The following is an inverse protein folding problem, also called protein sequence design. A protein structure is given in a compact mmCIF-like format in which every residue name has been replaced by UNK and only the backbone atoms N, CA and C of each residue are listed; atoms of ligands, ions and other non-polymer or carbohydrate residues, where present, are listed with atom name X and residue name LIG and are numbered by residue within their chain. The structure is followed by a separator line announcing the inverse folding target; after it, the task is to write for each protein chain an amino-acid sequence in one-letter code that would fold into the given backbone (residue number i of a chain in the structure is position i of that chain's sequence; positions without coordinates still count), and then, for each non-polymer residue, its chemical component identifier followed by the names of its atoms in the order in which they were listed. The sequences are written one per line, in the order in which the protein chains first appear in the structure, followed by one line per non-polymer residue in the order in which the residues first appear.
data_IF_668877897805
#
_entry.id   IF_668877897805
#
_cell.length_a   1.000
_cell.length_b   1.000
_cell.length_c   1.000
_cell.angle_alpha   90.00
_cell.angle_beta   90.00
_cell.angle_gamma   90.00
#
_symmetry.space_group_name_H-M   'P 1'
#
loop_
_entity.id
_entity.type
_entity.pdbx_description
1 polymer ?
#
# COMPACT_ATOMS: atom_id res chain seq x y z
N UNK A 1 -54.83 45.22 50.91
CA UNK A 1 -56.08 44.32 49.56
C UNK A 1 -54.35 43.42 49.65
N UNK A 2 -54.46 41.68 49.81
CA UNK A 2 -53.74 40.94 49.37
C UNK A 2 -53.99 40.34 47.77
N UNK A 3 -53.26 40.33 47.22
CA UNK A 3 -53.11 39.59 45.87
C UNK A 3 -51.96 38.95 45.86
N UNK A 4 -51.89 37.23 46.09
CA UNK A 4 -51.56 36.26 45.22
C UNK A 4 -50.07 36.22 45.00
N UNK A 5 -49.54 35.58 45.36
CA UNK A 5 -48.24 35.23 45.03
C UNK A 5 -48.28 33.74 44.11
N UNK A 6 -48.12 34.15 43.06
CA UNK A 6 -47.57 33.45 42.12
C UNK A 6 -45.96 32.63 42.32
N UNK A 7 -45.68 31.58 42.50
CA UNK A 7 -44.56 30.94 42.22
C UNK A 7 -44.65 30.38 40.70
N UNK A 8 -43.53 30.23 39.95
CA UNK A 8 -43.36 28.93 38.88
C UNK A 8 -41.86 28.11 39.44
N UNK A 9 -42.72 26.98 40.32
CA UNK A 9 -41.97 26.32 40.02
C UNK A 9 -40.47 26.20 39.39
N UNK A 10 -39.68 25.36 40.72
CA UNK A 10 -38.11 24.80 40.23
C UNK A 10 -38.02 23.82 38.97
N UNK A 11 -38.13 24.38 37.96
CA UNK A 11 -37.72 23.73 36.70
C UNK A 11 -35.71 22.84 37.15
N UNK A 12 -35.72 21.99 37.58
CA UNK A 12 -34.70 21.07 37.85
C UNK A 12 -33.59 21.09 36.86
N UNK A 13 -32.71 21.95 36.28
CA UNK A 13 -31.90 21.72 35.37
C UNK A 13 -30.99 20.51 36.08
N UNK A 14 -31.82 19.58 34.47
CA UNK A 14 -30.48 18.71 34.66
C UNK A 14 -29.87 19.01 33.81
N UNK A 15 -28.29 18.85 34.65
CA UNK A 15 -26.79 19.13 34.12
C UNK A 15 -26.96 17.85 33.32
N UNK A 16 -27.21 18.48 32.17
CA UNK A 16 -26.69 17.17 30.71
C UNK A 16 -25.10 17.31 31.19
N UNK A 17 -25.25 15.93 31.07
CA UNK A 17 -23.41 15.64 31.35
C UNK A 17 -23.15 15.39 29.75
N UNK A 18 -23.87 16.01 28.42
CA UNK A 18 -23.40 15.70 27.26
C UNK A 18 -22.53 17.07 26.83
N UNK A 19 -20.91 16.69 26.79
CA UNK A 19 -20.59 17.96 26.19
C UNK A 19 -21.12 18.77 24.84
N UNK A 20 -20.46 19.75 25.29
CA UNK A 20 -20.87 21.13 24.08
C UNK A 20 -20.10 21.03 23.26
N UNK A 21 -20.18 21.28 22.06
CA UNK A 21 -18.75 21.64 21.20
C UNK A 21 -18.95 22.83 20.66
N UNK A 22 -17.50 23.47 21.86
CA UNK A 22 -17.41 24.98 21.53
C UNK A 22 -16.85 25.55 20.14
N UNK A 23 -17.91 25.77 18.99
CA UNK A 23 -17.97 26.35 17.90
C UNK A 23 -17.20 27.28 18.27
N UNK A 24 -16.08 27.61 18.27
CA UNK A 24 -15.21 29.01 18.26
C UNK A 24 -14.56 29.34 17.55
N UNK A 25 -14.99 29.92 16.59
CA UNK A 25 -13.52 30.50 15.82
C UNK A 25 -12.14 30.85 16.41
N UNK A 26 -10.83 30.16 15.45
CA UNK A 26 -9.89 30.53 14.93
C UNK A 26 -8.82 31.21 16.16
N UNK A 27 -8.50 30.40 16.59
CA UNK A 27 -7.08 30.81 16.99
C UNK A 27 -5.87 30.95 16.00
N UNK A 28 -5.60 32.35 15.64
CA UNK A 28 -4.75 33.21 14.70
C UNK A 28 -3.06 32.78 14.86
N UNK A 29 -2.73 31.63 16.05
CA UNK A 29 -1.64 30.81 16.01
C UNK A 29 -1.64 29.09 16.45
N UNK A 30 -1.84 28.89 14.89
CA UNK A 30 -1.87 27.41 14.95
C UNK A 30 -0.44 26.61 15.30
N UNK A 31 -0.18 26.20 16.46
CA UNK A 31 1.31 25.57 16.72
C UNK A 31 0.78 23.70 16.96
N UNK A 32 0.44 23.36 15.65
CA UNK A 32 0.42 22.07 15.62
C UNK A 32 1.15 21.45 15.59
N UNK A 33 1.33 20.12 16.39
CA UNK A 33 3.13 19.06 16.52
C UNK A 33 1.96 17.54 16.60
N UNK A 34 2.41 17.11 15.37
CA UNK A 34 1.77 15.54 14.94
C UNK A 34 2.19 14.76 16.23
N UNK A 35 3.09 15.17 16.74
CA UNK A 35 3.82 14.41 17.87
C UNK A 35 2.97 13.92 18.94
N UNK A 36 2.41 15.62 19.71
CA UNK A 36 1.26 15.08 20.54
C UNK A 36 -0.17 14.39 20.58
N UNK A 37 -0.42 14.39 18.83
CA UNK A 37 -1.86 13.75 18.43
C UNK A 37 -1.98 11.99 19.10
N UNK A 38 -0.21 11.75 18.61
CA UNK A 38 0.04 9.92 18.48
C UNK A 38 0.26 9.49 20.29
N UNK A 39 -0.43 8.49 20.46
CA UNK A 39 -0.58 8.01 21.83
C UNK A 39 0.75 7.48 21.96
N UNK A 40 1.13 6.90 22.89
CA UNK A 40 2.82 7.01 23.00
C UNK A 40 3.15 5.13 23.21
N UNK A 41 2.12 4.97 23.34
CA UNK A 41 1.51 3.52 23.45
C UNK A 41 1.01 2.69 21.99
N UNK A 42 1.47 3.30 20.89
CA UNK A 42 0.94 3.35 19.42
C UNK A 42 2.09 2.20 18.55
N UNK A 43 1.78 1.62 18.22
CA UNK A 43 2.89 0.51 17.46
C UNK A 43 3.62 1.47 16.24
N UNK A 44 3.27 2.15 15.45
CA UNK A 44 4.34 2.71 14.77
C UNK A 44 5.43 3.64 15.83
N UNK A 45 5.10 3.78 16.69
CA UNK A 45 6.30 4.45 18.02
C UNK A 45 7.20 3.03 18.45
N UNK A 46 7.01 2.33 18.09
CA UNK A 46 7.78 1.29 18.58
C UNK A 46 8.42 0.81 17.23
N UNK A 47 8.13 0.89 16.61
CA UNK A 47 8.70 0.56 14.77
C UNK A 47 9.51 1.25 14.86
N UNK A 48 9.22 2.85 14.96
CA UNK A 48 10.15 3.39 14.62
C UNK A 48 11.35 4.03 15.72
N UNK A 49 11.62 3.63 16.66
CA UNK A 49 12.39 3.12 17.73
C UNK A 49 13.18 2.21 17.11
N UNK A 50 12.97 1.16 16.70
CA UNK A 50 13.88 -0.29 15.69
C UNK A 50 14.15 0.05 14.53
N UNK A 51 13.56 1.05 13.56
CA UNK A 51 13.79 0.96 12.29
C UNK A 51 15.31 2.27 11.99
N UNK A 52 15.73 1.62 11.58
CA UNK A 52 17.04 2.93 11.43
C UNK A 52 17.36 2.58 9.61
N UNK A 53 17.05 3.36 8.94
CA UNK A 53 17.46 3.22 7.92
C UNK A 53 18.50 4.55 7.40
N UNK A 54 19.50 4.81 8.59
CA UNK A 54 20.81 5.75 8.02
C UNK A 54 20.99 5.54 6.83
N UNK A 55 21.82 4.17 6.74
CA UNK A 55 22.75 3.65 5.78
C UNK A 55 22.01 3.64 4.47
N UNK A 56 20.10 3.90 4.40
CA UNK A 56 19.55 3.57 3.39
C UNK A 56 20.07 4.45 1.98
N UNK A 57 20.40 5.78 2.31
CA UNK A 57 20.61 6.83 0.98
C UNK A 57 21.87 6.63 0.59
N UNK A 58 22.77 6.35 1.11
CA UNK A 58 24.07 5.50 1.02
C UNK A 58 24.08 4.76 -0.15
N UNK A 59 23.70 3.31 0.36
CA UNK A 59 23.42 2.24 -0.29
C UNK A 59 22.91 2.69 -1.42
N UNK A 60 22.08 3.42 -2.00
CA UNK A 60 21.45 3.68 -3.07
C UNK A 60 22.13 4.97 -3.91
N UNK A 61 22.89 5.22 -3.43
CA UNK A 61 23.55 6.91 -3.74
C UNK A 61 24.02 6.67 -5.13
N UNK A 62 24.56 4.99 -5.82
CA UNK A 62 24.91 5.46 -7.25
C UNK A 62 23.90 4.98 -8.28
N UNK A 63 22.58 4.78 -7.71
CA UNK A 63 21.63 3.99 -8.58
C UNK A 63 20.28 5.67 -8.41
N UNK A 64 20.98 6.92 -8.36
CA UNK A 64 20.41 8.27 -8.51
C UNK A 64 21.46 9.21 -9.31
N UNK A 65 20.66 9.73 -10.50
CA UNK A 65 21.05 10.59 -10.91
C UNK A 65 21.39 12.01 -10.25
N UNK A 66 23.06 12.68 -10.24
CA UNK A 66 23.15 14.30 -9.73
C UNK A 66 22.59 14.80 -10.24
N UNK A 67 21.77 15.00 -11.63
CA UNK A 67 21.21 15.63 -12.40
C UNK A 67 19.73 15.64 -12.68
N UNK A 68 18.54 16.45 -12.54
CA UNK A 68 17.22 16.43 -12.66
C UNK A 68 15.89 16.14 -11.40
N UNK A 69 14.83 16.46 -12.05
CA UNK A 69 13.92 16.27 -10.92
C UNK A 69 14.26 15.96 -9.56
N UNK A 70 14.35 15.82 -8.35
CA UNK A 70 14.45 15.38 -7.10
C UNK A 70 13.55 14.16 -7.19
N UNK A 71 14.03 13.38 -6.93
CA UNK A 71 12.50 11.70 -6.99
C UNK A 71 12.28 11.94 -5.23
N UNK A 72 11.63 11.14 -5.07
CA UNK A 72 11.16 10.60 -3.53
C UNK A 72 12.11 9.95 -2.93
N UNK A 73 12.17 10.65 -1.66
CA UNK A 73 12.65 10.18 -0.54
C UNK A 73 12.73 8.63 -0.54
N UNK A 74 14.06 7.74 -0.55
CA UNK A 74 13.71 6.19 -0.16
C UNK A 74 13.37 5.69 1.43
N UNK A 75 13.74 6.80 1.96
CA UNK A 75 12.89 6.12 2.87
C UNK A 75 11.42 6.57 3.64
N UNK A 76 10.92 7.50 3.01
CA UNK A 76 9.79 7.86 3.26
C UNK A 76 8.87 6.43 2.06
N UNK A 77 9.61 5.79 0.93
CA UNK A 77 9.04 4.90 0.51
C UNK A 77 8.74 4.00 1.32
N UNK A 78 9.39 3.57 2.12
CA UNK A 78 10.23 2.16 2.72
C UNK A 78 8.97 2.15 4.43
N UNK A 79 9.27 3.78 5.02
CA UNK A 79 8.49 4.14 5.75
C UNK A 79 6.45 3.70 5.38
N UNK A 80 6.13 4.12 4.24
CA UNK A 80 4.98 3.76 3.79
C UNK A 80 4.62 2.35 3.75
N UNK A 81 5.91 1.32 2.62
CA UNK A 81 5.62 0.24 2.70
C UNK A 81 5.49 -0.55 4.07
N UNK A 82 6.23 -0.12 5.39
CA UNK A 82 5.83 -0.47 6.12
C UNK A 82 4.77 -0.72 6.73
N UNK A 83 4.36 0.75 7.29
CA UNK A 83 2.45 0.98 7.40
C UNK A 83 1.55 0.14 6.51
N UNK A 84 1.87 -0.06 5.32
CA UNK A 84 0.87 -0.87 4.18
C UNK A 84 0.78 -2.65 4.51
N UNK A 85 2.37 -2.98 4.91
CA UNK A 85 2.40 -4.37 5.90
C UNK A 85 1.76 -4.38 7.29
N UNK A 86 1.98 -4.03 8.18
CA UNK A 86 1.56 -3.40 9.49
C UNK A 86 0.19 -3.24 9.55
N UNK A 87 -0.55 -2.88 8.73
CA UNK A 87 -2.26 -2.63 8.89
C UNK A 87 -2.83 -3.39 7.57
N UNK A 88 -2.45 -4.41 6.87
CA UNK A 88 -2.53 -5.38 6.18
C UNK A 88 -3.06 -4.19 4.69
N UNK A 89 -2.91 -3.01 4.53
CA UNK A 89 -3.12 -2.55 3.43
C UNK A 89 -2.53 -2.83 1.99
N UNK A 90 -3.02 -3.36 0.70
CA UNK A 90 -2.31 -4.39 0.11
C UNK A 90 -2.16 -3.14 -1.15
N UNK A 91 -3.15 -2.62 -1.35
CA UNK A 91 -3.25 -1.58 -2.45
C UNK A 91 -2.47 -0.44 -2.09
N UNK A 92 -1.58 -0.01 -3.47
CA UNK A 92 -0.27 0.90 -2.92
C UNK A 92 -1.47 2.44 -3.36
N UNK A 93 -2.83 2.72 -3.84
CA UNK A 93 -3.60 3.35 -3.90
C UNK A 93 -4.27 4.01 -2.68
N UNK A 94 -5.03 2.89 -2.37
CA UNK A 94 -5.09 3.14 -0.59
C UNK A 94 -4.27 3.72 0.64
N UNK A 95 -2.88 2.62 0.54
CA UNK A 95 -1.94 3.17 1.28
C UNK A 95 -1.54 4.58 1.04
N UNK A 96 -1.62 5.74 -0.22
CA UNK A 96 -1.28 6.75 -0.55
C UNK A 96 -2.62 7.56 -0.05
N UNK A 97 -4.00 7.00 0.08
CA UNK A 97 -4.87 8.02 0.48
C UNK A 97 -4.66 7.77 1.97
N UNK A 98 -4.75 6.45 2.55
CA UNK A 98 -5.00 6.19 4.12
C UNK A 98 -3.69 7.00 4.67
N UNK A 99 -2.86 7.49 3.68
CA UNK A 99 -1.10 8.72 4.43
C UNK A 99 -1.98 9.61 4.27
N UNK A 100 -2.41 10.18 3.33
CA UNK A 100 -3.05 11.41 3.76
C UNK A 100 -4.16 11.58 4.53
N UNK A 101 -5.30 10.92 4.89
CA UNK A 101 -5.94 10.76 5.98
C UNK A 101 -5.12 10.65 7.53
N UNK A 102 -4.31 10.01 7.71
CA UNK A 102 -4.02 9.79 9.15
C UNK A 102 -2.61 10.01 9.21
N UNK A 103 -2.82 10.79 10.45
CA UNK A 103 -1.90 11.60 11.64
C UNK A 103 -0.43 10.52 11.66
N UNK A 104 -1.18 9.60 11.99
CA UNK A 104 -0.03 8.51 12.81
C UNK A 104 0.90 7.63 11.41
N UNK A 105 0.90 7.80 10.31
CA UNK A 105 1.19 7.31 9.25
C UNK A 105 2.02 8.25 8.47
N UNK A 106 1.64 10.07 8.59
CA UNK A 106 2.40 11.00 8.40
C UNK A 106 3.55 10.98 9.19
N UNK A 107 3.24 10.48 10.49
CA UNK A 107 4.25 10.89 11.40
C UNK A 107 5.17 10.05 11.24
N UNK A 108 4.89 8.64 10.99
CA UNK A 108 6.19 7.44 10.56
C UNK A 108 6.73 7.72 9.75
N UNK A 109 5.84 8.49 8.81
CA UNK A 109 6.71 8.61 7.23
C UNK A 109 7.83 9.68 7.58
N UNK A 110 7.74 10.83 8.75
CA UNK A 110 8.42 11.70 8.96
C UNK A 110 7.69 12.90 7.62
N UNK A 111 6.52 13.42 7.28
CA UNK A 111 5.94 14.19 6.35
C UNK A 111 5.11 14.62 7.85
N UNK A 112 4.90 16.18 7.63
CA UNK A 112 4.59 17.25 7.64
C UNK A 112 2.93 17.18 7.29
N UNK A 113 1.78 18.41 8.10
CA UNK A 113 0.36 18.28 7.41
C UNK A 113 0.60 18.30 5.77
N UNK A 114 1.70 19.50 5.49
CA UNK A 114 1.98 20.37 4.26
C UNK A 114 2.67 19.52 3.63
N UNK A 115 3.28 18.61 3.38
CA UNK A 115 3.46 18.06 3.07
C UNK A 115 2.99 16.48 1.71
N UNK A 116 3.21 16.93 0.76
CA UNK A 116 2.45 15.96 -0.29
C UNK A 116 2.59 14.38 -0.16
N UNK A 117 2.27 13.48 0.23
CA UNK A 117 2.05 12.42 -0.04
C UNK A 117 2.53 11.80 -1.74
N UNK A 118 3.63 10.89 -1.52
CA UNK A 118 3.57 10.43 -3.04
C UNK A 118 2.76 9.58 -3.83
N UNK A 119 2.65 9.67 -5.03
CA UNK A 119 1.89 8.82 -5.95
C UNK A 119 1.90 7.45 -6.25
N UNK A 120 0.94 6.80 -6.02
CA UNK A 120 0.56 5.31 -5.78
C UNK A 120 1.53 5.13 -7.09
N UNK A 121 1.93 5.42 -8.10
CA UNK A 121 2.72 5.24 -9.54
C UNK A 121 4.47 5.33 -9.31
N UNK A 122 4.66 5.65 -8.27
CA UNK A 122 6.02 6.08 -7.90
C UNK A 122 6.80 4.69 -7.45
N UNK A 123 5.86 4.25 -6.44
CA UNK A 123 6.27 2.12 -5.76
C UNK A 123 6.41 1.64 -6.72
N UNK A 124 5.61 1.47 -7.44
CA UNK A 124 5.77 0.42 -8.69
C UNK A 124 6.88 0.73 -10.12
N UNK A 125 7.46 2.27 -9.75
CA UNK A 125 8.40 2.51 -10.94
C UNK A 125 9.89 2.42 -10.28
N UNK A 126 9.69 2.72 -8.91
CA UNK A 126 11.06 2.22 -8.11
C UNK A 126 10.76 0.79 -7.99
N UNK A 127 10.17 0.25 -7.50
CA UNK A 127 10.23 -1.12 -7.32
C UNK A 127 10.79 -2.03 -8.78
N UNK A 128 9.93 -1.51 -9.74
CA UNK A 128 10.50 -2.22 -10.81
C UNK A 128 12.11 -2.21 -11.78
N UNK A 129 12.62 -1.26 -11.20
CA UNK A 129 13.70 -0.10 -11.66
C UNK A 129 15.17 -0.21 -10.41
N UNK A 130 15.37 1.07 -10.14
CA UNK A 130 16.29 1.17 -8.69
C UNK A 130 15.98 0.22 -8.02
N UNK A 131 15.27 -0.24 -6.83
CA UNK A 131 15.11 -1.25 -5.59
C UNK A 131 15.51 -2.64 -6.14
N UNK A 132 15.11 -2.95 -7.44
CA UNK A 132 15.03 -4.27 -8.12
C UNK A 132 16.89 -4.23 -8.16
N UNK A 133 17.14 -3.17 -9.12
CA UNK A 133 18.58 -3.27 -9.71
C UNK A 133 19.73 -3.08 -8.44
N UNK A 134 19.41 -2.38 -7.26
CA UNK A 134 20.25 -2.05 -6.00
C UNK A 134 19.84 -3.22 -5.24
N UNK A 135 19.16 -4.41 -5.35
CA UNK A 135 18.79 -5.44 -4.59
C UNK A 135 18.19 -4.90 -3.33
N UNK A 136 17.68 -3.78 -2.96
CA UNK A 136 17.69 -3.19 -1.51
C UNK A 136 16.86 -3.98 -0.55
N UNK A 137 15.25 -4.56 -1.37
CA UNK A 137 14.78 -5.20 0.11
C UNK A 137 15.54 -6.06 0.30
N UNK A 138 16.56 -7.25 0.15
CA UNK A 138 17.01 -8.12 0.13
C UNK A 138 18.45 -7.42 1.25
N UNK A 139 19.09 -5.98 0.89
CA UNK A 139 19.93 -5.62 2.05
C UNK A 139 19.23 -5.13 3.07
N UNK A 140 18.26 -4.52 3.03
CA UNK A 140 16.94 -4.58 4.31
C UNK A 140 16.79 -5.36 4.75
N UNK A 141 16.23 -6.24 4.23
CA UNK A 141 16.19 -7.73 5.38
C UNK A 141 17.68 -8.05 5.87
N UNK A 142 18.72 -8.24 5.54
CA UNK A 142 20.03 -8.93 6.08
C UNK A 142 20.12 -7.67 7.55
N UNK A 143 20.10 -6.09 6.80
CA UNK A 143 19.76 -5.34 8.04
C UNK A 143 19.18 -5.04 9.11
N UNK A 144 18.03 -5.73 8.94
CA UNK A 144 16.87 -5.89 10.57
C UNK A 144 17.57 -7.56 11.12
N UNK A 145 17.96 -8.31 9.70
CA UNK A 145 18.31 -9.37 10.75
C UNK A 145 19.52 -9.50 11.72
N UNK A 146 20.66 -8.78 10.72
CA UNK A 146 21.52 -8.27 11.88
C UNK A 146 21.58 -7.47 13.17
N UNK A 147 20.55 -6.72 13.22
CA UNK A 147 20.34 -6.15 14.50
C UNK A 147 19.62 -6.81 15.38
N UNK A 148 18.34 -7.97 14.94
CA UNK A 148 17.75 -8.67 15.95
C UNK A 148 19.16 -9.40 16.76
N UNK A 149 19.70 -10.23 15.52
CA UNK A 149 21.45 -10.83 16.24
C UNK A 149 21.90 -10.15 17.02
N UNK A 150 21.99 -9.09 16.69
CA UNK A 150 22.65 -8.00 17.83
C UNK A 150 22.06 -7.95 18.97
N UNK A 151 20.82 -7.50 18.87
CA UNK A 151 19.91 -7.64 20.18
C UNK A 151 20.06 -9.15 20.56
N UNK A 152 20.21 -10.09 20.40
CA UNK A 152 19.53 -11.88 20.84
C UNK A 152 18.78 -12.35 20.65
N UNK A 153 18.12 -11.11 19.76
CA UNK A 153 16.57 -12.26 19.50
C UNK A 153 16.66 -13.73 18.43
N UNK A 154 17.74 -13.45 18.19
CA UNK A 154 17.85 -14.55 17.09
C UNK A 154 19.03 -15.31 17.61
N UNK A 155 18.99 -16.42 18.06
CA UNK A 155 20.00 -17.36 18.19
C UNK A 155 20.25 -18.68 17.45
N UNK A 156 21.08 -18.73 16.61
CA UNK A 156 21.69 -19.68 15.81
C UNK A 156 21.59 -21.48 16.12
N UNK A 157 20.52 -21.58 17.12
CA UNK A 157 20.56 -22.47 17.52
C UNK A 157 19.45 -23.64 17.00
N UNK A 158 18.48 -23.21 16.11
CA UNK A 158 17.61 -24.01 15.80
C UNK A 158 17.34 -23.48 14.46
N UNK A 159 17.59 -24.46 13.10
CA UNK A 159 17.32 -24.77 11.35
C UNK A 159 15.70 -25.23 11.49
N UNK A 160 15.16 -24.45 11.01
CA UNK A 160 13.67 -24.77 10.61
C UNK A 160 13.08 -24.46 9.30
N UNK A 161 13.32 -26.16 8.40
CA UNK A 161 12.71 -25.53 7.15
C UNK A 161 11.38 -26.11 6.86
N UNK A 162 10.69 -25.23 6.50
CA UNK A 162 8.76 -25.64 6.01
C UNK A 162 8.89 -25.52 4.65
N UNK A 163 8.61 -26.57 3.96
CA UNK A 163 8.04 -26.88 2.81
C UNK A 163 6.81 -27.20 2.28
N UNK A 164 6.71 -26.56 1.40
CA UNK A 164 5.35 -26.61 0.90
C UNK A 164 5.37 -27.39 -0.14
N UNK A 165 4.58 -28.81 -0.05
CA UNK A 165 4.44 -30.13 -1.13
C UNK A 165 3.68 -29.41 -2.00
N UNK A 166 4.12 -28.99 -3.66
CA UNK A 166 3.30 -28.42 -4.67
C UNK A 166 3.35 -29.73 -5.43
N UNK A 167 1.93 -29.98 -5.70
CA UNK A 167 2.15 -31.53 -6.93
C UNK A 167 2.14 -30.45 -7.92
N UNK A 168 3.36 -31.20 -8.64
CA UNK A 168 3.68 -30.87 -10.31
C UNK A 168 2.86 -31.31 -11.27
N UNK A 169 1.77 -30.79 -12.01
CA UNK A 169 1.34 -31.06 -12.84
C UNK A 169 1.80 -31.69 -14.35
N UNK A 170 2.74 -32.25 -13.49
CA UNK A 170 3.46 -33.39 -15.06
C UNK A 170 3.46 -34.17 -14.85
N UNK A 171 2.34 -35.30 -15.88
CA UNK A 171 2.34 -36.98 -15.41
C UNK A 171 2.95 -36.98 -16.83
N UNK A 172 3.97 -38.59 -16.93
CA UNK A 172 4.00 -38.96 -17.47
C UNK A 172 3.20 -39.45 -18.39
N UNK A 173 2.21 -39.92 -18.13
CA UNK A 173 1.16 -40.11 -19.35
C UNK A 173 0.24 -39.03 -20.46
N UNK A 174 0.90 -37.86 -20.12
CA UNK A 174 0.16 -36.99 -20.55
C UNK A 174 1.41 -36.15 -21.61
N UNK A 175 2.99 -37.05 -21.87
CA UNK A 175 3.71 -36.62 -22.57
C UNK A 175 3.61 -36.92 -24.20
N UNK A 176 3.21 -35.79 -24.89
CA UNK A 176 3.08 -35.94 -26.46
C UNK A 176 4.45 -35.93 -26.99
N UNK A 177 4.55 -37.04 -28.14
CA UNK A 177 6.13 -37.06 -28.91
C UNK A 177 6.27 -35.89 -29.64
N UNK A 178 7.60 -35.24 -29.56
CA UNK A 178 7.58 -34.37 -30.02
C UNK A 178 7.48 -34.09 -31.76
N UNK A 179 7.23 -34.96 -32.59
CA UNK A 179 7.03 -35.04 -33.91
C UNK A 179 5.66 -34.69 -33.85
N UNK A 180 4.68 -34.40 -33.22
CA UNK A 180 2.83 -34.38 -33.32
C UNK A 180 2.82 -32.71 -33.53
N UNK A 181 2.26 -32.48 -34.43
CA UNK A 181 1.47 -31.27 -34.33
C UNK A 181 0.91 -30.94 -33.18
N UNK A 182 1.03 -29.78 -32.08
CA UNK A 182 -0.15 -29.97 -30.64
C UNK A 182 -0.64 -28.96 -31.60
N UNK A 183 -2.17 -29.10 -31.00
CA UNK A 183 -3.26 -27.84 -31.09
C UNK A 183 -3.54 -27.33 -30.06
N UNK A 184 -2.89 -26.07 -29.49
CA UNK A 184 -2.79 -25.61 -28.25
C UNK A 184 -4.14 -24.86 -28.08
N UNK A 185 -5.14 -25.34 -29.19
CA UNK A 185 -6.47 -24.44 -28.77
C UNK A 185 -7.28 -25.93 -28.23
N UNK A 186 -6.80 -26.93 -27.92
CA UNK A 186 -7.83 -27.93 -27.55
C UNK A 186 -7.64 -27.58 -25.85
N UNK A 187 -9.16 -27.46 -25.12
CA UNK A 187 -8.94 -27.99 -23.96
C UNK A 187 -9.14 -29.02 -23.28
N UNK A 188 -8.75 -30.25 -23.88
CA UNK A 188 -8.66 -31.37 -23.31
C UNK A 188 -7.06 -31.63 -22.85
N UNK A 189 -5.70 -30.50 -23.74
CA UNK A 189 -4.55 -30.60 -23.66
C UNK A 189 -4.20 -29.49 -22.91
N UNK A 190 -5.09 -28.80 -22.16
CA UNK A 190 -5.10 -27.22 -21.24
C UNK A 190 -4.91 -27.81 -20.13
N UNK A 191 -3.48 -27.83 -19.38
CA UNK A 191 -3.55 -28.16 -18.06
C UNK A 191 -4.67 -27.16 -17.04
N UNK A 192 -5.27 -27.10 -15.77
CA UNK A 192 -5.77 -26.92 -14.77
C UNK A 192 -5.61 -25.26 -14.71
N UNK A 193 -3.82 -24.86 -14.77
CA UNK A 193 -3.78 -23.55 -14.46
C UNK A 193 -4.14 -22.74 -15.65
N UNK A 194 -4.08 -23.47 -17.08
CA UNK A 194 -4.13 -23.07 -18.40
C UNK A 194 -5.44 -22.60 -18.51
N UNK A 195 -6.81 -23.78 -18.03
CA UNK A 195 -8.05 -23.20 -18.23
C UNK A 195 -8.24 -22.35 -17.57
N UNK A 196 -8.46 -22.29 -15.95
CA UNK A 196 -8.22 -20.99 -14.99
C UNK A 196 -7.94 -19.51 -15.58
N UNK A 197 -6.89 -19.82 -16.29
CA UNK A 197 -6.23 -18.82 -16.92
C UNK A 197 -7.47 -17.75 -18.32
N UNK A 198 -7.76 -19.17 -19.15
CA UNK A 198 -8.58 -18.84 -19.86
C UNK A 198 -10.00 -18.52 -19.85
N UNK A 199 -10.33 -18.58 -18.96
CA UNK A 199 -11.77 -18.79 -17.82
C UNK A 199 -11.78 -17.38 -17.63
N UNK A 200 -10.58 -17.39 -16.67
CA UNK A 200 -10.39 -15.31 -16.34
C UNK A 200 -10.35 -14.78 -17.54
N UNK A 201 -9.32 -14.94 -18.43
CA UNK A 201 -9.64 -14.13 -20.12
C UNK A 201 -11.19 -13.73 -20.46
N UNK A 202 -11.58 -14.82 -20.40
CA UNK A 202 -13.19 -14.57 -21.16
C UNK A 202 -14.05 -14.02 -19.96
N UNK A 203 -13.83 -14.07 -18.81
CA UNK A 203 -14.72 -13.59 -17.92
C UNK A 203 -14.23 -12.30 -18.04
N UNK A 204 -13.21 -11.29 -18.39
CA UNK A 204 -12.55 -10.47 -18.71
C UNK A 204 -12.91 -9.61 -19.74
N UNK A 205 -13.31 -10.50 -20.82
CA UNK A 205 -13.82 -10.34 -22.17
C UNK A 205 -14.99 -9.75 -22.64
N UNK A 206 -16.22 -9.69 -21.45
CA UNK A 206 -17.51 -9.69 -21.23
C UNK A 206 -17.49 -8.45 -20.53
N UNK A 207 -16.99 -6.93 -21.21
CA UNK A 207 -18.32 -6.17 -21.49
C UNK A 207 -17.87 -5.19 -22.96
N UNK A 208 -18.48 -6.36 -24.25
CA UNK A 208 -18.07 -5.53 -25.48
C UNK A 208 -19.38 -5.38 -26.07
N UNK A 209 -20.50 -6.14 -25.94
CA UNK A 209 -21.63 -6.34 -26.73
C UNK A 209 -23.55 -5.72 -26.03
N UNK A 210 -23.15 -4.81 -25.19
CA UNK A 210 -24.09 -4.16 -25.74
C UNK A 210 -24.78 -2.96 -25.41
N UNK A 211 -25.37 -2.35 -26.22
CA UNK A 211 -25.77 -0.71 -26.14
C UNK A 211 -25.30 0.18 -26.84
N UNK A 212 -25.54 0.35 -28.24
CA UNK A 212 -26.82 1.48 -28.68
C UNK A 212 -25.92 2.81 -29.30
N UNK A 213 -26.46 3.41 -30.15
CA UNK A 213 -26.32 4.66 -30.46
C UNK A 213 -25.02 5.87 -31.13
N UNK A 214 -25.45 5.93 -32.41
CA UNK A 214 -24.69 6.88 -33.22
C UNK A 214 -23.27 7.36 -33.13
N UNK A 215 -22.79 6.56 -34.78
CA UNK A 215 -22.53 7.78 -35.60
C UNK A 215 -21.63 6.86 -36.76
N UNK A 216 -22.90 7.03 -38.39
CA UNK A 216 -22.19 7.28 -39.38
C UNK A 216 -20.99 8.04 -39.47
N UNK A 217 -19.86 6.60 -40.29
CA UNK A 217 -19.76 7.55 -41.68
C UNK A 217 -18.16 6.67 -41.82
N UNK A 218 -18.18 5.93 -43.16
CA UNK A 218 -17.31 5.38 -43.68
C UNK A 218 -15.56 5.78 -44.45
N UNK A 219 -14.69 6.53 -44.19
CA UNK A 219 -13.40 6.32 -44.89
C UNK A 219 -12.22 6.52 -44.22
N UNK A 220 -11.04 5.74 -45.07
CA UNK A 220 -10.02 5.43 -45.28
C UNK A 220 -9.03 4.26 -44.60
N UNK A 221 -9.10 3.20 -45.70
CA UNK A 221 -8.08 2.43 -45.64
C UNK A 221 -7.16 3.04 -45.80
N UNK A 222 -5.97 2.44 -45.56
CA UNK A 222 -4.49 2.56 -46.00
C UNK A 222 -3.45 3.25 -44.56
N UNK A 223 -2.39 2.81 -44.27
CA UNK A 223 -0.87 2.85 -43.99
C UNK A 223 -0.13 1.62 -43.38
N UNK A 224 -0.16 0.49 -43.93
CA UNK A 224 0.72 -0.11 -43.26
C UNK A 224 2.14 -0.02 -44.22
N UNK A 225 2.84 0.55 -44.28
CA UNK A 225 4.21 0.39 -44.37
C UNK A 225 5.37 1.54 -43.85
N UNK A 226 6.33 1.29 -42.88
CA UNK A 226 7.54 1.46 -42.53
C UNK A 226 7.52 0.97 -41.35
#
# INVERSE_FOLDING_TARGET
MAWGKITPSASGRILSMMGQLSSGQERLFYSFNIEDHIPANHLLRSIDRCLDLSDLRHYLADFYSPIGRPSIDPELMIRLLVVGYCYGIRSERRLCEEAHLNLAYRWFCRLSLEDEVPNHSTFSKNRHGRFRDSSLFRWLFNEVLRRCMDAGLVKGEGFAVDASVIKANAGRQRGVPGDVEINWRDPALSTRAVREYLEALDEEALPAVSCCYCCTSPSMQKMTDL
#
